data_IF_807215695664
#
_entry.id   IF_807215695664
#
_cell.length_a   1.000
_cell.length_b   1.000
_cell.length_c   1.000
_cell.angle_alpha   90.00
_cell.angle_beta   90.00
_cell.angle_gamma   90.00
#
_symmetry.space_group_name_H-M   'P 1'
#
loop_
_entity.id
_entity.type
_entity.pdbx_description
1 polymer ?
#
# COMPACT_ATOMS: atom_id res chain seq x y z
N UNK A 1 -5.65 -8.85 25.67
CA UNK A 1 -4.39 -8.51 25.32
C UNK A 1 -4.73 -7.36 23.96
N UNK A 2 -4.36 -6.45 24.40
CA UNK A 2 -3.74 -4.86 23.73
C UNK A 2 -3.36 -5.46 22.38
N UNK A 3 -3.92 -4.25 21.28
CA UNK A 3 -3.50 -4.14 20.11
C UNK A 3 -1.86 -4.16 20.22
N UNK A 4 -0.90 -4.31 19.62
CA UNK A 4 0.44 -4.33 19.60
C UNK A 4 0.79 -2.81 19.65
N UNK A 5 -0.34 -1.97 18.29
CA UNK A 5 -0.05 -0.77 17.20
C UNK A 5 0.95 -0.82 16.84
N UNK A 6 1.02 0.40 15.77
CA UNK A 6 1.76 0.71 14.70
C UNK A 6 3.11 1.16 15.37
N UNK A 7 3.00 1.93 16.43
CA UNK A 7 4.03 2.97 16.75
C UNK A 7 5.76 2.17 16.54
N UNK A 8 6.39 2.75 16.33
CA UNK A 8 7.86 2.84 15.77
C UNK A 8 7.69 1.92 14.50
N UNK A 9 6.89 1.43 13.51
CA UNK A 9 6.63 1.13 12.79
C UNK A 9 6.68 1.88 10.98
N UNK A 10 6.88 1.19 10.29
CA UNK A 10 7.20 1.67 8.91
C UNK A 10 6.43 0.98 7.79
N UNK A 11 5.64 2.32 7.21
CA UNK A 11 4.64 2.26 6.10
C UNK A 11 5.53 2.44 4.90
N UNK A 12 5.29 1.53 4.18
CA UNK A 12 5.23 2.08 2.58
C UNK A 12 4.22 2.71 1.65
N UNK A 13 4.72 3.48 0.99
CA UNK A 13 3.49 4.27 -0.05
C UNK A 13 3.82 4.22 -1.19
N UNK A 14 3.35 3.35 -2.01
CA UNK A 14 3.96 3.32 -3.69
C UNK A 14 2.62 4.50 -4.32
N UNK A 15 3.18 5.32 -4.85
CA UNK A 15 2.26 6.32 -5.71
C UNK A 15 2.93 6.19 -6.88
N UNK A 16 1.98 6.39 -8.02
CA UNK A 16 2.04 6.71 -9.13
C UNK A 16 2.13 8.23 -9.66
N UNK A 17 1.87 9.21 -10.91
CA UNK A 17 1.33 9.83 -11.25
C UNK A 17 0.16 10.31 -11.21
N UNK A 18 -0.33 11.60 -10.83
CA UNK A 18 -1.89 11.57 -10.35
C UNK A 18 -2.66 11.19 -9.39
N UNK A 19 -1.63 10.42 -8.26
CA UNK A 19 -2.28 9.90 -6.97
C UNK A 19 -2.96 10.85 -6.01
N UNK A 20 -3.90 10.52 -5.84
CA UNK A 20 -5.20 11.33 -4.96
C UNK A 20 -3.84 12.14 -3.31
N UNK A 21 -3.89 13.38 -3.48
CA UNK A 21 -3.08 13.99 -2.77
C UNK A 21 -3.82 14.23 -1.39
N UNK A 22 -4.95 13.93 -1.29
CA UNK A 22 -5.87 14.03 0.16
C UNK A 22 -6.42 12.61 0.62
N UNK A 23 -5.79 11.83 -0.30
CA UNK A 23 -5.78 10.10 0.54
C UNK A 23 -3.84 10.60 0.81
N UNK A 24 -2.97 10.76 0.33
CA UNK A 24 -1.62 10.84 0.94
C UNK A 24 -1.48 11.36 2.29
N UNK A 25 -2.46 12.59 2.10
CA UNK A 25 -2.19 13.66 3.60
C UNK A 25 -2.84 13.22 4.67
N UNK A 26 -4.09 12.05 4.23
CA UNK A 26 -4.44 11.46 5.41
C UNK A 26 -3.81 10.03 5.71
N UNK A 27 -3.01 9.45 5.09
CA UNK A 27 -1.98 8.76 5.61
C UNK A 27 -1.14 9.13 6.16
N UNK A 28 -0.56 10.09 5.78
CA UNK A 28 0.45 11.23 6.91
C UNK A 28 0.31 10.83 7.88
N UNK A 29 -0.99 11.99 8.06
CA UNK A 29 -1.52 12.32 9.45
C UNK A 29 -1.54 11.08 10.29
N UNK A 30 -2.50 10.52 9.86
CA UNK A 30 -2.54 8.58 10.69
C UNK A 30 -1.40 8.46 11.11
N UNK A 31 -0.88 8.19 10.12
CA UNK A 31 0.62 7.10 10.30
C UNK A 31 1.99 7.78 10.97
N UNK A 32 1.67 9.35 11.34
CA UNK A 32 2.30 10.06 12.58
C UNK A 32 1.56 9.78 14.05
N UNK A 33 0.34 10.11 13.54
CA UNK A 33 -0.55 10.44 14.76
C UNK A 33 -0.32 8.81 15.41
N UNK A 34 -0.22 7.79 15.02
CA UNK A 34 0.13 6.16 15.65
C UNK A 34 1.66 6.23 15.92
N UNK A 35 2.83 7.21 15.59
CA UNK A 35 4.05 7.45 16.23
C UNK A 35 4.72 6.44 15.03
N UNK A 36 4.22 6.25 13.60
CA UNK A 36 5.09 5.75 12.89
C UNK A 36 5.59 6.61 12.04
N UNK A 37 6.20 5.81 10.40
CA UNK A 37 6.78 6.08 9.96
C UNK A 37 6.27 5.89 8.58
N UNK A 38 6.22 7.27 7.37
CA UNK A 38 5.95 6.82 6.36
C UNK A 38 7.28 6.95 5.35
N UNK A 39 7.62 6.08 4.15
CA UNK A 39 8.44 6.40 3.17
C UNK A 39 7.79 5.99 2.11
N UNK A 40 7.79 7.09 1.10
CA UNK A 40 7.58 6.84 -0.42
C UNK A 40 8.32 6.04 -1.05
N UNK A 41 7.55 5.45 -2.09
CA UNK A 41 8.13 4.75 -2.93
C UNK A 41 7.71 5.39 -4.63
N UNK A 42 8.44 5.62 -5.39
CA UNK A 42 7.90 6.00 -6.62
C UNK A 42 8.48 4.88 -7.60
N UNK A 43 7.90 4.94 -9.02
CA UNK A 43 8.49 3.98 -10.15
C UNK A 43 9.78 5.11 -10.56
N UNK A 44 9.92 6.07 -10.47
CA UNK A 44 11.20 6.31 -10.83
C UNK A 44 11.76 7.49 -9.81
N UNK A 45 12.86 7.42 -10.32
CA UNK A 45 13.53 8.11 -9.00
C UNK A 45 13.32 10.16 -8.78
N UNK A 46 12.76 10.51 -9.34
CA UNK A 46 12.36 12.07 -8.92
C UNK A 46 11.13 11.47 -8.62
N UNK A 47 10.11 11.22 -8.06
CA UNK A 47 9.12 11.24 -7.42
C UNK A 47 8.11 10.76 -8.40
N UNK A 48 6.91 11.81 -7.40
CA UNK A 48 6.13 12.11 -8.42
C UNK A 48 5.10 13.15 -8.62
N UNK A 49 4.19 13.49 -9.45
CA UNK A 49 3.18 14.84 -9.38
C UNK A 49 2.04 13.98 -8.48
N UNK A 50 1.47 14.30 -7.48
CA UNK A 50 0.01 14.20 -7.08
C UNK A 50 -1.17 14.74 -7.68
N UNK A 51 -1.83 14.54 -7.65
CA UNK A 51 -3.03 15.36 -7.85
C UNK A 51 -3.45 16.76 -7.88
N UNK A 52 -2.59 17.51 -6.92
CA UNK A 52 -2.83 18.73 -6.45
C UNK A 52 -1.74 19.74 -7.67
N UNK A 53 -1.17 19.18 -8.16
CA UNK A 53 0.26 19.40 -8.94
C UNK A 53 1.71 19.54 -7.94
N UNK A 54 1.11 19.02 -6.69
CA UNK A 54 2.56 18.89 -6.06
C UNK A 54 3.56 17.78 -6.52
N UNK A 55 5.29 17.76 -6.56
CA UNK A 55 6.18 17.41 -6.78
C UNK A 55 5.80 16.72 -5.28
N UNK A 56 6.15 15.47 -5.26
CA UNK A 56 6.12 14.32 -3.78
C UNK A 56 7.66 13.36 -4.13
N UNK A 57 8.86 13.96 -3.47
CA UNK A 57 9.80 13.35 -3.70
C UNK A 57 9.96 11.69 -3.29
N UNK A 58 10.52 10.71 -4.13
CA UNK A 58 10.28 9.20 -3.61
C UNK A 58 11.71 9.09 -2.26
N UNK A 59 11.43 8.37 -1.61
CA UNK A 59 12.14 8.08 -0.62
C UNK A 59 12.90 6.89 -1.09
N UNK A 60 12.54 6.08 -1.90
CA UNK A 60 13.16 4.43 -2.58
C UNK A 60 12.11 4.80 -4.10
N UNK A 61 13.15 4.32 -4.73
CA UNK A 61 12.68 3.69 -5.95
C UNK A 61 11.76 2.45 -6.22
N UNK A 62 11.03 2.10 -6.95
CA UNK A 62 10.36 0.55 -6.62
C UNK A 62 11.08 -0.28 -7.20
N UNK A 63 12.48 -0.22 -7.22
CA UNK A 63 13.15 -1.50 -7.75
C UNK A 63 13.92 -2.09 -6.49
N UNK A 64 14.46 -0.86 -5.21
CA UNK A 64 15.13 -0.81 -4.79
C UNK A 64 14.12 -1.17 -3.46
N UNK A 65 13.28 -1.23 -3.83
CA UNK A 65 12.08 -0.91 -2.40
C UNK A 65 10.87 -2.23 -2.06
N UNK A 66 11.40 -3.18 -2.24
CA UNK A 66 10.37 -4.44 -1.52
C UNK A 66 9.41 -4.33 -0.78
N UNK A 67 8.47 -4.79 -0.84
CA UNK A 67 7.59 -4.83 0.38
C UNK A 67 7.62 -5.02 1.56
N UNK A 68 8.57 -6.16 1.84
CA UNK A 68 9.21 -6.98 2.40
C UNK A 68 9.91 -6.18 4.09
N UNK A 69 10.90 -4.50 3.15
CA UNK A 69 10.87 -3.72 4.15
C UNK A 69 10.31 -2.70 4.79
N UNK A 70 8.47 -2.83 4.73
CA UNK A 70 7.59 -2.31 5.45
C UNK A 70 6.48 -3.28 6.65
N UNK A 71 6.27 -2.83 7.32
CA UNK A 71 5.78 -3.18 8.02
C UNK A 71 3.75 -3.26 7.51
N UNK A 72 3.75 -2.59 6.63
CA UNK A 72 2.46 -2.32 6.13
C UNK A 72 2.71 -1.42 4.64
N UNK A 73 1.55 -1.40 3.60
CA UNK A 73 2.18 -1.41 2.28
C UNK A 73 0.57 -0.58 2.01
N UNK A 74 0.94 0.83 1.29
CA UNK A 74 -0.22 1.48 0.68
C UNK A 74 -0.14 1.46 -1.41
N UNK A 75 -0.58 1.60 -1.74
CA UNK A 75 -0.86 2.29 -3.13
C UNK A 75 -1.55 2.49 -4.08
N UNK A 76 -1.42 3.54 -3.82
CA UNK A 76 -1.89 4.97 -4.22
C UNK A 76 -1.75 5.38 -5.63
N UNK A 77 -2.34 5.04 -7.04
CA UNK A 77 -2.70 4.68 -8.07
C UNK A 77 -3.73 5.00 -8.89
N UNK A 78 -3.25 5.82 -9.95
CA UNK A 78 -4.27 6.30 -11.27
C UNK A 78 -3.69 5.26 -12.08
N UNK A 79 -5.20 5.16 -12.56
CA UNK A 79 -5.09 3.94 -13.60
C UNK A 79 -4.01 3.81 -15.10
N UNK A 80 -3.36 5.12 -15.71
CA UNK A 80 -2.49 4.55 -16.48
C UNK A 80 -1.17 4.07 -15.52
N UNK A 81 -0.99 4.86 -14.46
CA UNK A 81 -0.01 4.58 -13.20
C UNK A 81 0.21 2.59 -13.34
N UNK A 82 -1.30 2.00 -12.72
CA UNK A 82 -1.69 1.25 -12.28
C UNK A 82 -1.33 0.28 -13.67
N UNK A 83 -1.33 0.48 -14.79
CA UNK A 83 -0.97 -0.17 -15.95
C UNK A 83 0.48 -0.22 -15.96
N UNK A 84 1.10 0.88 -15.51
CA UNK A 84 2.71 0.56 -16.04
C UNK A 84 3.42 0.02 -14.58
N UNK A 85 2.59 -0.10 -13.74
CA UNK A 85 2.82 -0.75 -12.37
C UNK A 85 2.98 -2.74 -12.94
N UNK A 86 1.35 -2.68 -13.60
CA UNK A 86 0.99 -4.03 -14.06
C UNK A 86 2.17 -4.85 -14.81
N UNK A 87 2.73 -3.94 -15.94
CA UNK A 87 3.77 -4.07 -16.63
C UNK A 87 5.32 -4.21 -16.21
N UNK A 88 5.08 -4.15 -14.64
CA UNK A 88 6.91 -4.37 -14.52
C UNK A 88 6.53 -5.37 -13.10
N UNK A 89 7.77 -6.05 -13.38
CA UNK A 89 7.45 -7.57 -12.89
C UNK A 89 8.35 -6.51 -10.91
N UNK A 90 8.80 -5.75 -10.60
CA UNK A 90 8.82 -5.01 -9.42
C UNK A 90 7.34 -4.65 -8.51
N UNK A 91 6.51 -4.19 -9.85
CA UNK A 91 4.93 -3.95 -9.35
C UNK A 91 4.62 -5.27 -8.87
N UNK A 92 4.45 -5.61 -9.29
CA UNK A 92 3.80 -7.06 -9.13
C UNK A 92 3.85 -7.72 -7.75
N UNK A 93 5.68 -7.91 -8.08
CA UNK A 93 6.62 -8.34 -7.14
C UNK A 93 5.95 -7.34 -5.66
N UNK A 94 6.21 -6.51 -5.42
CA UNK A 94 5.65 -5.53 -4.70
C UNK A 94 4.70 -6.04 -3.60
N UNK A 95 3.03 -6.53 -4.32
CA UNK A 95 2.27 -6.90 -4.05
C UNK A 95 2.12 -8.01 -3.73
N UNK A 96 2.94 -9.18 -4.32
CA UNK A 96 2.60 -10.54 -4.33
C UNK A 96 3.38 -10.86 -2.85
N UNK A 97 4.47 -10.44 -2.65
CA UNK A 97 5.49 -10.59 -1.22
C UNK A 97 4.31 -9.82 -0.33
N UNK A 98 3.51 -8.65 -0.35
CA UNK A 98 2.97 -8.12 0.87
C UNK A 98 1.71 -9.29 1.07
N UNK A 99 1.00 -9.67 0.28
CA UNK A 99 0.65 -10.96 0.63
C UNK A 99 1.20 -12.22 1.08
N UNK A 100 2.10 -12.53 0.80
CA UNK A 100 2.78 -13.51 1.33
C UNK A 100 3.07 -13.30 2.53
N UNK A 101 3.88 -12.41 2.66
CA UNK A 101 3.94 -11.91 4.13
C UNK A 101 2.94 -11.44 5.19
N UNK A 102 1.82 -11.74 4.78
CA UNK A 102 0.24 -11.52 5.52
C UNK A 102 0.05 -10.06 5.88
N UNK A 103 0.78 -8.89 4.61
CA UNK A 103 0.84 -7.59 5.53
C UNK A 103 -0.27 -7.13 5.33
N UNK A 104 -0.79 -5.95 5.67
CA UNK A 104 -2.22 -5.56 5.16
C UNK A 104 -1.74 -4.13 4.26
N UNK A 105 -2.77 -4.03 3.34
CA UNK A 105 -2.43 -3.42 2.01
C UNK A 105 -3.57 -2.70 1.92
N UNK A 106 -3.65 -1.26 2.00
CA UNK A 106 -4.07 -0.28 1.82
C UNK A 106 -3.89 0.34 0.62
N UNK A 107 -5.05 0.46 -0.47
CA UNK A 107 -5.16 0.65 -1.92
C UNK A 107 -6.13 2.03 -2.37
N UNK A 108 -5.99 2.44 -3.72
CA UNK A 108 -7.10 3.29 -4.67
C UNK A 108 -7.80 2.31 -5.43
N UNK A 109 -8.76 2.61 -6.11
CA UNK A 109 -9.68 1.45 -6.55
C UNK A 109 -8.42 1.15 -8.20
N UNK A 110 -7.85 2.12 -8.94
CA UNK A 110 -7.21 1.99 -9.95
C UNK A 110 -6.01 0.65 -9.47
N UNK A 111 -5.78 0.20 -8.86
CA UNK A 111 -4.24 -0.50 -8.37
C UNK A 111 -5.23 -1.95 -8.43
N UNK A 112 -6.48 -2.16 -8.60
CA UNK A 112 -7.03 -3.40 -8.92
C UNK A 112 -5.99 -4.08 -10.45
N UNK A 113 -6.02 -3.65 -11.37
CA UNK A 113 -4.95 -3.46 -12.23
C UNK A 113 -4.20 -4.18 -12.11
N UNK A 114 -3.17 -3.78 -11.24
CA UNK A 114 -1.98 -4.34 -10.67
C UNK A 114 -2.05 -5.68 -9.59
N UNK A 115 -2.94 -5.46 -8.56
CA UNK A 115 -3.52 -7.01 -8.22
C UNK A 115 -4.25 -7.86 -9.69
N UNK A 116 -4.87 -7.54 -10.53
CA UNK A 116 -5.43 -8.57 -11.52
C UNK A 116 -3.93 -9.34 -12.45
N UNK A 117 -2.76 -8.54 -12.91
CA UNK A 117 -1.41 -8.65 -13.29
C UNK A 117 -0.88 -9.69 -11.92
N UNK A 118 -0.92 -9.28 -11.01
CA UNK A 118 -0.09 -10.04 -9.66
C UNK A 118 -0.94 -11.28 -9.79
N UNK A 119 -1.96 -12.06 -9.93
CA UNK A 119 -2.64 -12.88 -9.80
C UNK A 119 -3.90 -13.09 -8.14
N UNK A 120 -3.61 -11.36 -7.85
CA UNK A 120 -4.38 -11.60 -6.93
C UNK A 120 -6.02 -11.25 -7.28
N UNK A 121 -6.69 -11.44 -5.88
CA UNK A 121 -8.55 -11.48 -6.04
C UNK A 121 -8.62 -9.96 -6.28
N UNK A 122 -9.52 -9.84 -7.10
CA UNK A 122 -9.80 -7.68 -7.37
C UNK A 122 -11.28 -7.74 -7.11
N UNK A 123 -12.05 -8.91 -6.89
CA UNK A 123 -13.63 -8.89 -6.33
C UNK A 123 -13.05 -8.82 -4.89
N UNK A 124 -14.03 -7.52 -4.48
CA UNK A 124 -14.38 -7.23 -3.30
C UNK A 124 -13.95 -8.75 -2.18
N UNK A 125 -15.53 -9.16 -2.64
CA UNK A 125 -16.16 -10.56 -2.38
C UNK A 125 -15.03 -11.57 -1.94
N UNK A 126 -13.79 -11.82 -2.92
CA UNK A 126 -12.83 -12.27 -2.95
C UNK A 126 -11.12 -12.47 -2.27
N UNK A 127 -11.68 -10.95 -2.20
CA UNK A 127 -10.03 -10.57 -1.38
C UNK A 127 -10.73 -10.65 -0.11
N UNK A 128 -9.10 -11.00 0.96
CA UNK A 128 -8.77 -10.79 2.37
C UNK A 128 -9.49 -9.60 2.78
N UNK A 129 -9.78 -9.70 4.33
CA UNK A 129 -9.83 -8.19 4.96
C UNK A 129 -8.48 -7.16 5.25
N UNK A 130 -7.30 -7.68 4.48
CA UNK A 130 -6.00 -7.14 4.58
C UNK A 130 -5.92 -6.15 4.11
N UNK A 131 -6.86 -6.43 2.90
CA UNK A 131 -7.28 -5.42 1.67
C UNK A 131 -7.90 -4.57 2.48
N UNK A 132 -7.66 -3.42 1.96
CA UNK A 132 -8.47 -2.18 2.29
C UNK A 132 -8.73 -1.31 1.43
N UNK A 133 -10.16 -0.66 1.01
CA UNK A 133 -9.90 0.23 -0.22
C UNK A 133 -10.13 1.07 0.55
N UNK A 134 -9.01 2.44 0.49
CA UNK A 134 -9.12 3.87 0.99
C UNK A 134 -9.56 4.48 0.33
N UNK A 135 -10.56 4.31 -0.61
CA UNK A 135 -12.13 5.52 -1.07
C UNK A 135 -13.17 4.51 -0.11
N UNK A 136 -13.18 3.35 0.44
CA UNK A 136 -13.88 3.30 1.45
C UNK A 136 -14.03 3.26 2.95
N UNK A 137 -12.52 3.76 3.21
CA UNK A 137 -12.40 3.46 4.94
C UNK A 137 -11.18 4.59 4.76
N UNK A 138 -11.41 5.42 6.02
CA UNK A 138 -10.67 6.67 6.24
C UNK A 138 -9.23 6.02 6.40
N UNK A 139 -7.92 7.19 6.24
CA UNK A 139 -7.13 6.51 6.48
C UNK A 139 -6.40 5.79 7.84
N UNK A 140 -6.86 6.79 8.94
CA UNK A 140 -7.35 6.38 10.41
C UNK A 140 -7.40 4.82 10.57
N UNK A 141 -8.61 4.46 10.08
CA UNK A 141 -9.01 3.17 10.13
C UNK A 141 -8.31 2.03 9.58
N UNK A 142 -7.64 1.92 8.64
CA UNK A 142 -6.55 1.66 7.93
C UNK A 142 -5.34 0.95 8.94
N UNK A 143 -4.53 2.51 9.09
CA UNK A 143 -3.35 2.55 10.31
C UNK A 143 -3.69 2.14 11.41
N UNK A 144 -5.01 1.71 12.02
CA UNK A 144 -5.50 0.68 13.24
C UNK A 144 -5.24 -0.34 12.61
N UNK A 145 -5.75 -0.92 11.73
CA UNK A 145 -5.44 -2.71 11.23
C UNK A 145 -4.46 -2.87 11.56
N UNK A 146 -3.86 -1.63 10.85
CA UNK A 146 -2.41 -1.66 10.19
C UNK A 146 -0.99 -2.12 11.89
N UNK A 147 -2.08 -1.86 13.38
CA UNK A 147 -1.62 -1.85 14.24
C UNK A 147 -1.13 -3.76 14.82
N UNK A 148 -2.04 -4.92 14.07
CA UNK A 148 -2.26 -5.75 14.33
C UNK A 148 -1.25 -6.29 13.23
N UNK A 149 -0.16 -5.56 12.72
CA UNK A 149 0.99 -5.38 11.97
C UNK A 149 1.25 -6.90 10.86
N UNK A 150 0.15 -7.82 11.60
CA UNK A 150 0.27 -8.88 10.19
C UNK A 150 -1.25 -9.50 9.66
N UNK A 151 -2.14 -9.97 8.47
CA UNK A 151 -3.00 -10.26 8.57
C UNK A 151 -2.95 -12.23 8.76
N UNK A 152 -3.03 -12.32 10.03
CA UNK A 152 -2.18 -14.08 10.05
C UNK A 152 -3.36 -14.85 9.60
N UNK A 153 -4.82 -14.64 9.41
CA UNK A 153 -5.60 -15.25 8.47
C UNK A 153 -5.09 -15.81 7.31
N UNK A 154 -4.57 -14.52 6.28
CA UNK A 154 -4.36 -15.17 5.21
C UNK A 154 -3.27 -16.37 5.20
N UNK A 155 -2.45 -16.17 6.24
CA UNK A 155 -1.48 -17.41 6.00
C UNK A 155 -2.52 -18.67 6.05
N UNK A 156 -3.52 -18.80 7.13
CA UNK A 156 -4.58 -20.18 6.96
C UNK A 156 -5.03 -20.79 5.20
N UNK A 157 -4.98 -19.20 4.84
CA UNK A 157 -6.06 -19.09 3.60
C UNK A 157 -4.68 -20.18 1.97
N UNK A 158 -3.50 -19.78 2.51
CA UNK A 158 -2.86 -19.43 1.57
C UNK A 158 -1.54 -21.13 1.49
N UNK A 159 -1.94 -21.64 3.16
CA UNK A 159 -1.34 -23.04 3.33
C UNK A 159 -2.29 -24.23 2.97
N UNK A 160 -3.65 -23.77 2.66
CA UNK A 160 -4.72 -25.18 2.26
C UNK A 160 -3.93 -24.92 1.01
#
# INVERSE_FOLDING_TARGET
MDNPGFAGRKLGVLLTNGADAETLAALRAATAAEGATVEIIAPAVGGVDVSDGTRVRADQQLDGAPSVLYDAVAILAEPGGARALAARPAGRDFVTDAVAHCKFIGYTSAAAVLFEAAGLPTDPSSADDGFISLSEHPAAEFIARCGQLRYWHREFATAG
#
